data_IF_005319695274
#
_entry.id   IF_005319695274
#
_cell.length_a   1.000
_cell.length_b   1.000
_cell.length_c   1.000
_cell.angle_alpha   90.00
_cell.angle_beta   90.00
_cell.angle_gamma   90.00
#
_symmetry.space_group_name_H-M   'P 1'
#
loop_
_entity.id
_entity.type
_entity.pdbx_description
1 polymer ?
#
# COMPACT_ATOMS: atom_id res chain seq x y z
N UNK A 1 -5.27 6.65 4.64
CA UNK A 1 -5.67 5.68 3.67
C UNK A 1 -4.76 4.82 2.93
N UNK A 2 -5.62 4.02 3.19
CA UNK A 2 -5.03 2.44 2.77
C UNK A 2 -4.95 1.82 1.13
N UNK A 3 -3.66 1.61 0.50
CA UNK A 3 -3.95 1.51 -1.13
C UNK A 3 -3.48 -0.35 -0.83
N UNK A 4 -4.17 -1.11 -1.78
CA UNK A 4 -3.86 -2.79 -1.80
C UNK A 4 -2.67 -3.29 -3.05
N UNK A 5 -2.33 -4.33 -2.61
CA UNK A 5 -1.31 -5.00 -3.40
C UNK A 5 -2.37 -5.34 -4.97
N UNK A 6 -1.08 -5.64 -5.96
CA UNK A 6 -1.67 -6.20 -7.43
C UNK A 6 -2.51 -7.24 -6.94
N UNK A 7 -3.81 -7.39 -8.15
CA UNK A 7 -4.44 -8.63 -7.97
C UNK A 7 -5.67 -8.75 -6.61
N UNK A 8 -5.16 -7.83 -5.77
CA UNK A 8 -6.36 -7.77 -4.52
C UNK A 8 -7.11 -6.47 -4.94
N UNK A 9 -7.78 -6.14 -3.83
CA UNK A 9 -8.66 -5.20 -3.55
C UNK A 9 -8.77 -4.32 -2.47
N UNK A 10 -9.56 -3.55 -1.96
CA UNK A 10 -9.64 -2.58 -0.80
C UNK A 10 -10.20 -3.57 0.28
N UNK A 11 -10.53 -4.71 -0.30
CA UNK A 11 -10.87 -6.03 0.76
C UNK A 11 -10.02 -6.39 1.24
N UNK A 12 -9.10 -6.28 1.35
CA UNK A 12 -8.03 -7.23 2.02
C UNK A 12 -7.36 -6.30 3.07
N UNK A 13 -7.65 -4.55 3.17
CA UNK A 13 -8.35 -4.29 4.35
C UNK A 13 -9.11 -4.02 5.62
N UNK A 14 -9.88 -5.42 5.34
CA UNK A 14 -10.70 -5.40 6.86
C UNK A 14 -10.09 -5.31 7.87
N UNK A 15 -9.33 -5.96 8.08
CA UNK A 15 -8.96 -6.31 9.89
C UNK A 15 -8.65 -4.52 10.00
N UNK A 16 -7.34 -4.37 9.28
CA UNK A 16 -7.20 -2.95 9.57
C UNK A 16 -7.87 -1.89 9.69
N UNK A 17 -9.32 -1.87 9.05
CA UNK A 17 -9.94 -1.07 8.67
C UNK A 17 -11.20 -1.28 9.97
N UNK A 18 -11.03 -2.54 10.63
CA UNK A 18 -11.92 -2.47 11.84
C UNK A 18 -11.01 -2.39 13.09
N UNK A 19 -10.00 -2.71 12.88
CA UNK A 19 -9.09 -2.32 14.10
C UNK A 19 -8.91 -0.64 14.52
N UNK A 20 -8.67 -0.11 13.11
CA UNK A 20 -9.01 1.49 13.38
C UNK A 20 -10.22 2.14 14.11
N UNK A 21 -11.91 1.75 13.06
CA UNK A 21 -13.00 2.03 13.67
C UNK A 21 -12.96 1.80 15.01
N UNK A 22 -12.11 0.35 15.85
CA UNK A 22 -12.27 0.36 17.25
C UNK A 22 -10.95 1.10 18.15
N UNK A 23 -10.60 1.97 17.83
CA UNK A 23 -9.89 3.08 18.36
C UNK A 23 -10.36 4.20 17.69
N UNK A 24 -11.11 4.50 17.36
CA UNK A 24 -11.78 5.71 16.96
C UNK A 24 -10.77 7.09 15.45
N UNK A 25 -10.35 5.86 14.68
CA UNK A 25 -9.46 6.22 13.97
C UNK A 25 -9.96 6.00 12.60
N UNK A 26 -10.49 7.30 12.00
CA UNK A 26 -11.01 7.70 10.46
C UNK A 26 -9.87 6.84 9.84
N UNK A 27 -10.27 5.77 8.58
CA UNK A 27 -9.42 5.32 7.66
C UNK A 27 -10.58 5.19 6.55
N UNK A 28 -9.84 4.77 5.24
CA UNK A 28 -10.46 4.38 4.18
C UNK A 28 -9.83 3.91 3.16
N UNK A 29 -9.96 2.38 2.47
CA UNK A 29 -9.36 2.05 1.18
C UNK A 29 -9.87 2.05 0.50
N UNK A 30 -9.18 2.12 -0.85
CA UNK A 30 -9.79 2.67 -2.47
C UNK A 30 -9.57 1.38 -3.05
N UNK A 31 -10.05 1.39 -3.96
CA UNK A 31 -9.91 0.41 -4.99
C UNK A 31 -8.80 1.15 -6.52
N UNK A 32 -8.09 0.27 -7.16
CA UNK A 32 -6.91 1.35 -8.26
C UNK A 32 -7.86 0.77 -9.21
N UNK A 33 -7.68 1.07 -9.84
CA UNK A 33 -8.13 1.26 -11.45
C UNK A 33 -7.70 -0.05 -11.64
N UNK A 34 -8.63 -1.12 -12.76
CA UNK A 34 -8.30 -2.40 -12.99
C UNK A 34 -8.71 -3.39 -11.50
N UNK A 35 -9.36 -2.66 -10.47
CA UNK A 35 -9.55 -3.82 -9.28
C UNK A 35 -10.85 -3.59 -8.78
N UNK A 36 -11.09 -4.31 -7.53
CA UNK A 36 -12.75 -4.19 -7.24
C UNK A 36 -13.25 -3.27 -7.45
N UNK A 37 -14.29 -3.13 -7.37
CA UNK A 37 -15.60 -2.01 -8.06
C UNK A 37 -14.92 -0.74 -9.10
N UNK A 38 -13.84 -0.66 -9.27
CA UNK A 38 -12.69 -0.06 -10.62
C UNK A 38 -12.67 -1.29 -11.60
N UNK A 39 -12.28 -2.53 -11.31
CA UNK A 39 -12.06 -3.78 -12.19
C UNK A 39 -12.46 -3.30 -13.55
N UNK A 40 -13.44 -2.55 -14.38
CA UNK A 40 -13.43 -2.45 -15.67
C UNK A 40 -12.60 -1.34 -16.30
N UNK A 41 -12.31 -0.39 -15.33
CA UNK A 41 -10.51 0.55 -15.86
C UNK A 41 -9.19 -0.07 -16.40
N UNK A 42 -8.44 0.79 -16.62
CA UNK A 42 -7.37 0.33 -16.98
C UNK A 42 -6.56 0.63 -16.09
N UNK A 43 -5.81 -0.17 -15.88
CA UNK A 43 -4.58 0.32 -15.14
C UNK A 43 -3.27 1.40 -15.49
N UNK A 44 -3.06 2.15 -14.60
CA UNK A 44 -1.60 2.80 -15.06
C UNK A 44 -1.31 3.12 -13.78
N UNK A 45 0.05 3.69 -14.11
CA UNK A 45 0.65 4.33 -12.67
C UNK A 45 0.06 5.23 -12.49
N UNK A 46 0.03 6.51 -13.31
CA UNK A 46 -0.57 8.13 -13.12
C UNK A 46 -2.23 8.00 -12.75
N UNK A 47 -2.72 7.07 -13.21
CA UNK A 47 -4.44 7.48 -12.93
C UNK A 47 -4.52 6.26 -11.15
N UNK A 48 -3.54 5.80 -11.07
CA UNK A 48 -3.60 5.29 -9.55
C UNK A 48 -3.20 6.16 -8.53
N UNK A 49 -2.13 7.02 -8.58
CA UNK A 49 -1.32 8.23 -7.89
C UNK A 49 -2.81 9.56 -8.15
N UNK A 50 -3.18 9.93 -9.48
CA UNK A 50 -4.30 10.59 -9.21
C UNK A 50 -5.44 10.15 -8.37
N UNK A 51 -6.09 8.81 -7.94
CA UNK A 51 -6.98 8.48 -7.66
C UNK A 51 -6.89 8.90 -6.11
N UNK A 52 -5.28 8.08 -5.41
CA UNK A 52 -4.51 8.44 -4.41
C UNK A 52 -5.28 9.78 -4.04
N UNK A 53 -4.44 10.50 -4.53
CA UNK A 53 -5.01 12.11 -4.48
C UNK A 53 -6.42 12.87 -4.10
N UNK A 54 -6.86 11.96 -5.25
CA UNK A 54 -8.13 12.26 -5.29
C UNK A 54 -9.35 11.71 -3.58
N UNK A 55 -8.98 10.91 -3.41
CA UNK A 55 -9.40 10.16 -2.11
C UNK A 55 -8.89 10.65 -1.03
N UNK A 56 -7.61 11.17 -1.44
CA UNK A 56 -6.97 12.02 0.06
C UNK A 56 -7.83 13.69 0.50
N UNK A 57 -8.09 14.41 -0.96
CA UNK A 57 -8.80 15.57 -0.94
C UNK A 57 -10.04 15.29 -0.37
N UNK A 58 -10.51 14.26 -0.56
CA UNK A 58 -12.20 14.02 -0.30
C UNK A 58 -12.40 13.53 1.53
N UNK A 59 -10.63 13.48 1.98
CA UNK A 59 -11.16 13.07 3.19
C UNK A 59 -9.88 14.46 4.30
N UNK A 60 -10.14 15.29 3.56
CA UNK A 60 -9.32 16.56 4.41
C UNK A 60 -8.20 17.07 3.42
N UNK A 61 -7.54 16.78 2.56
CA UNK A 61 -6.65 17.14 1.89
C UNK A 61 -4.89 16.77 2.44
N UNK A 62 -5.29 15.77 3.59
CA UNK A 62 -3.83 15.46 4.19
C UNK A 62 -3.98 14.08 5.13
N UNK A 63 -3.32 12.87 4.56
CA UNK A 63 -3.38 11.75 5.11
C UNK A 63 -2.26 10.75 5.42
N UNK A 64 -1.84 10.20 6.72
CA UNK A 64 -0.87 9.05 6.41
C UNK A 64 -1.73 7.56 5.18
N UNK A 65 -0.07 7.70 4.31
CA UNK A 65 -0.38 6.83 3.22
C UNK A 65 0.12 5.51 3.55
N UNK A 66 -0.84 4.05 3.45
CA UNK A 66 -0.13 2.52 3.93
C UNK A 66 -0.15 2.35 2.68
N UNK A 67 0.80 1.92 2.41
CA UNK A 67 0.59 0.70 0.62
C UNK A 67 1.14 -0.66 1.15
N UNK A 68 0.79 -1.86 0.63
CA UNK A 68 1.55 -3.00 0.67
C UNK A 68 1.97 -3.40 -0.89
N UNK A 69 2.57 -3.27 -1.48
CA UNK A 69 3.11 -4.26 -2.58
C UNK A 69 2.93 -3.19 -3.29
N UNK A 70 2.34 -3.25 -4.70
CA UNK A 70 2.14 -2.36 -5.69
C UNK A 70 1.66 -0.94 -4.99
N UNK A 71 0.74 -1.23 -3.90
CA UNK A 71 0.00 -0.11 -3.33
C UNK A 71 1.30 0.85 -2.52
N UNK A 72 2.87 0.30 -1.93
CA UNK A 72 3.72 0.71 -1.59
C UNK A 72 4.24 1.40 -2.55
N UNK A 73 4.82 0.69 -3.52
CA UNK A 73 5.30 1.46 -4.87
C UNK A 73 4.46 2.89 -5.44
N UNK A 74 3.53 2.70 -5.38
CA UNK A 74 2.35 3.97 -5.38
C UNK A 74 2.60 4.90 -4.35
N UNK A 75 1.94 4.90 -3.19
CA UNK A 75 2.37 5.34 -2.37
C UNK A 75 3.78 5.97 -2.15
N UNK A 76 4.94 5.66 -2.45
CA UNK A 76 6.14 6.45 -2.78
C UNK A 76 5.65 7.33 -3.66
N UNK A 77 5.37 6.62 -4.74
CA UNK A 77 4.92 7.63 -6.00
C UNK A 77 4.19 8.89 -5.22
N UNK A 78 3.41 8.72 -5.26
CA UNK A 78 1.94 9.87 -4.34
C UNK A 78 2.98 10.56 -3.55
N UNK A 79 3.60 10.17 -2.65
CA UNK A 79 4.56 11.05 -1.85
C UNK A 79 4.72 11.80 -1.99
N UNK A 80 5.83 11.61 -3.04
CA UNK A 80 7.40 12.17 -3.95
C UNK A 80 6.15 13.04 -5.05
N UNK A 81 5.20 13.03 -5.09
CA UNK A 81 4.46 14.15 -6.34
C UNK A 81 3.49 15.00 -5.56
N UNK A 82 2.84 14.23 -4.36
CA UNK A 82 2.19 15.16 -3.56
C UNK A 82 2.33 15.50 -2.18
N UNK A 83 3.66 16.04 -1.66
CA UNK A 83 4.37 16.06 -0.50
C UNK A 83 3.22 16.20 0.50
N UNK A 84 2.50 18.09 0.26
CA UNK A 84 1.61 18.42 0.77
C UNK A 84 0.20 17.55 1.39
N UNK A 85 0.10 16.74 0.94
CA UNK A 85 -1.05 15.44 1.35
C UNK A 85 -1.16 14.65 1.90
N UNK A 86 0.49 14.39 2.68
CA UNK A 86 1.33 13.15 3.11
C UNK A 86 1.91 13.68 4.22
N UNK A 87 1.21 13.17 5.37
CA UNK A 87 1.39 13.47 7.15
C UNK A 87 2.80 12.47 7.23
N UNK A 88 2.50 10.94 6.74
CA UNK A 88 3.36 10.23 6.58
C UNK A 88 3.10 9.05 5.91
N UNK A 89 4.44 8.14 5.50
CA UNK A 89 4.19 6.88 4.64
C UNK A 89 4.39 5.93 5.41
N UNK A 90 3.83 4.72 5.17
CA UNK A 90 3.54 3.28 5.43
C UNK A 90 4.12 2.35 4.17
N UNK A 91 5.26 2.00 3.93
CA UNK A 91 5.47 1.81 2.61
C UNK A 91 5.91 -0.44 2.90
N UNK A 92 5.05 -1.29 2.47
CA UNK A 92 5.07 -2.17 2.92
C UNK A 92 5.21 -3.12 1.80
N UNK A 93 6.32 -4.33 1.91
CA UNK A 93 6.44 -5.47 0.82
C UNK A 93 6.65 -4.65 -0.35
N UNK A 94 7.65 -3.50 -0.89
CA UNK A 94 8.32 -2.94 -1.76
C UNK A 94 9.73 -2.23 -1.97
N UNK A 95 10.68 -3.18 -0.97
CA UNK A 95 11.93 -2.91 -0.69
C UNK A 95 12.64 -3.46 -1.50
N UNK A 96 12.05 -3.68 -3.26
CA UNK A 96 12.97 -3.75 -4.49
C UNK A 96 12.78 -2.99 -5.64
N UNK A 97 13.82 -3.00 -6.16
CA UNK A 97 13.76 -1.92 -7.05
C UNK A 97 13.30 -2.51 -8.12
N UNK A 98 12.38 -2.31 -9.13
CA UNK A 98 12.05 -2.66 -10.73
C UNK A 98 12.71 -2.91 -11.55
N UNK A 99 13.59 -3.66 -11.50
CA UNK A 99 14.39 -3.76 -12.44
C UNK A 99 14.18 -4.51 -14.04
N UNK A 100 14.77 -4.07 -14.96
CA UNK A 100 14.35 -4.53 -16.57
C UNK A 100 13.95 -5.83 -16.90
N UNK A 101 15.70 -7.05 -16.32
CA UNK A 101 15.80 -8.27 -16.63
C UNK A 101 14.37 -9.00 -15.68
N UNK A 102 14.39 -8.56 -14.71
CA UNK A 102 13.02 -9.56 -13.62
C UNK A 102 11.86 -9.47 -14.16
N UNK A 103 11.51 -8.19 -14.23
CA UNK A 103 9.97 -7.63 -14.65
C UNK A 103 9.68 -8.18 -15.63
N UNK A 104 10.87 -7.70 -17.09
CA UNK A 104 10.72 -8.80 -18.29
C UNK A 104 10.36 -10.31 -18.52
N UNK A 105 11.18 -10.86 -17.60
CA UNK A 105 10.84 -12.12 -17.40
C UNK A 105 9.36 -12.76 -17.02
N UNK A 106 8.92 -12.04 -15.55
CA UNK A 106 7.66 -12.22 -15.34
C UNK A 106 6.69 -11.55 -16.17
N UNK A 107 6.92 -10.53 -17.11
CA UNK A 107 6.42 -10.06 -17.93
C UNK A 107 5.51 -11.52 -19.17
N UNK A 108 6.73 -11.99 -19.19
CA UNK A 108 6.40 -13.05 -20.41
C UNK A 108 5.96 -14.39 -19.73
N UNK A 109 6.21 -14.55 -18.23
CA UNK A 109 5.58 -15.73 -17.53
C UNK A 109 3.87 -15.15 -17.23
N UNK A 110 3.51 -14.04 -16.96
CA UNK A 110 2.02 -13.42 -16.99
C UNK A 110 1.43 -13.14 -18.29
N UNK A 111 2.28 -13.48 -19.22
CA UNK A 111 1.84 -13.91 -20.96
C UNK A 111 1.35 -15.03 -21.16
N UNK A 112 1.98 -15.88 -20.50
CA UNK A 112 1.93 -17.56 -21.14
C UNK A 112 0.57 -17.80 -19.64
N UNK A 113 0.36 -17.61 -18.64
CA UNK A 113 -0.45 -17.80 -17.71
C UNK A 113 -1.34 -17.11 -18.32
N UNK A 114 -1.52 -16.10 -18.80
CA UNK A 114 -3.05 -15.62 -19.56
C UNK A 114 -3.49 -15.97 -20.67
N UNK A 115 -2.71 -17.14 -21.12
CA UNK A 115 -3.17 -17.92 -22.53
C UNK A 115 -3.81 -19.47 -22.05
N UNK A 116 -3.73 -19.24 -20.66
CA UNK A 116 -4.75 -20.40 -19.86
C UNK A 116 -6.09 -20.05 -19.94
N UNK A 117 -7.02 -21.60 -20.30
CA UNK A 117 -8.17 -20.97 -20.31
C UNK A 117 -9.26 -20.46 -19.20
N UNK A 118 -8.74 -20.72 -18.33
CA UNK A 118 -9.07 -19.91 -16.79
C UNK A 118 -8.24 -18.89 -16.99
N UNK A 119 -7.11 -18.00 -17.55
CA UNK A 119 -6.15 -17.19 -17.92
C UNK A 119 -5.41 -17.20 -16.46
N UNK A 120 -5.50 -18.16 -15.82
CA UNK A 120 -4.60 -18.81 -14.02
C UNK A 120 -5.50 -18.36 -13.08
N UNK A 121 -6.30 -17.95 -13.18
CA UNK A 121 -7.56 -18.29 -11.75
C UNK A 121 -7.55 -19.69 -11.11
N UNK A 122 -6.83 -20.41 -11.27
CA UNK A 122 -6.84 -21.53 -10.29
C UNK A 122 -5.63 -21.28 -9.96
N UNK A 123 -4.38 -20.89 -10.56
CA UNK A 123 -3.12 -21.13 -10.15
C UNK A 123 -3.00 -20.29 -9.38
N UNK A 124 -3.75 -19.00 -9.06
CA UNK A 124 -3.96 -17.52 -8.38
C UNK A 124 -4.43 -18.26 -6.66
N UNK A 125 -5.71 -18.78 -6.97
CA UNK A 125 -6.39 -19.36 -6.14
C UNK A 125 -5.41 -20.43 -4.85
N UNK A 126 -4.69 -21.43 -6.11
CA UNK A 126 -3.99 -22.36 -5.20
C UNK A 126 -2.46 -21.39 -4.47
N UNK A 127 -2.27 -20.41 -4.66
CA UNK A 127 -1.35 -19.47 -4.38
C UNK A 127 -1.91 -19.05 -2.87
N UNK A 128 -3.42 -18.09 -3.00
CA UNK A 128 -3.51 -17.83 -2.11
C UNK A 128 -3.94 -18.57 -0.70
N UNK A 129 -4.15 -20.15 -1.23
CA UNK A 129 -4.51 -21.21 -0.23
C UNK A 129 -3.56 -21.80 0.66
N UNK A 130 -2.05 -21.44 0.05
CA UNK A 130 -1.20 -21.96 0.61
C UNK A 130 -0.49 -20.74 1.27
N UNK A 131 -0.38 -19.49 1.12
CA UNK A 131 0.27 -18.36 1.30
C UNK A 131 -0.54 -17.14 2.07
N UNK A 132 -1.51 -17.86 2.16
CA UNK A 132 -2.33 -17.05 3.28
C UNK A 132 -3.01 -17.76 4.43
N UNK A 133 -3.76 -17.33 5.62
CA UNK A 133 -4.72 -17.77 6.23
C UNK A 133 -6.19 -17.75 5.11
N UNK A 134 -6.66 -18.65 5.98
CA UNK A 134 -7.70 -18.90 5.29
C UNK A 134 -9.07 -17.58 5.28
N UNK A 135 -9.06 -17.33 6.28
CA UNK A 135 -9.83 -15.75 6.59
C UNK A 135 -9.47 -14.89 5.58
N UNK A 136 -7.90 -14.68 5.77
CA UNK A 136 -7.57 -13.80 5.01
C UNK A 136 -7.79 -13.94 3.36
N UNK A 137 -7.83 -15.22 2.85
CA UNK A 137 -8.41 -15.75 1.29
C UNK A 137 -9.36 -15.12 1.25
N UNK A 138 -10.40 -15.82 1.93
CA UNK A 138 -11.77 -14.98 1.83
C UNK A 138 -12.22 -13.35 1.94
N UNK A 139 -11.01 -12.82 2.60
CA UNK A 139 -11.29 -11.14 2.37
C UNK A 139 -10.58 -10.66 1.08
N UNK A 140 -9.75 -11.57 0.90
CA UNK A 140 -9.15 -10.87 -0.56
C UNK A 140 -10.46 -11.62 -2.07
N UNK A 141 -10.80 -12.52 -1.77
CA UNK A 141 -12.10 -13.45 -2.78
C UNK A 141 -13.19 -12.34 -2.89
N UNK A 142 -13.39 -11.76 -1.76
CA UNK A 142 -14.67 -11.03 -1.70
C UNK A 142 -14.46 -9.79 -2.78
N UNK A 143 -13.34 -9.09 -3.00
CA UNK A 143 -13.11 -8.17 -3.28
C UNK A 143 -13.08 -8.48 -5.40
N UNK A 144 -12.83 -9.82 -5.62
CA UNK A 144 -12.51 -10.43 -6.74
C UNK A 144 -10.81 -10.20 -6.54
N UNK A 145 -10.40 -11.12 -7.87
CA UNK A 145 -9.29 -11.11 -8.49
C UNK A 145 -8.78 -10.29 -9.45
N UNK A 146 -8.08 -9.54 -9.86
CA UNK A 146 -7.59 -8.51 -10.86
C UNK A 146 -6.50 -9.55 -11.35
N UNK A 147 -6.84 -10.34 -12.35
CA UNK A 147 -6.15 -11.12 -13.04
C UNK A 147 -5.18 -10.50 -14.47
N UNK A 148 -6.31 -9.82 -15.08
CA UNK A 148 -5.71 -9.27 -16.47
C UNK A 148 -5.45 -7.60 -15.77
N UNK A 149 -5.00 -7.35 -14.86
CA UNK A 149 -4.25 -5.68 -14.66
C UNK A 149 -2.90 -6.59 -14.80
N UNK A 150 -2.04 -7.64 -14.74
CA UNK A 150 -0.79 -7.53 -14.40
C UNK A 150 0.27 -7.33 -15.32
N UNK A 151 0.12 -7.13 -16.52
CA UNK A 151 0.80 -6.67 -18.08
C UNK A 151 0.71 -5.23 -17.96
N UNK A 152 -0.39 -4.16 -17.43
CA UNK A 152 -0.12 -3.30 -17.04
C UNK A 152 0.38 -2.81 -16.28
N UNK A 153 0.04 -3.74 -15.47
CA UNK A 153 0.99 -2.96 -14.31
C UNK A 153 2.62 -3.20 -14.41
N UNK A 154 3.03 -5.01 -14.44
CA UNK A 154 4.75 -5.18 -14.49
C UNK A 154 5.36 -3.56 -15.74
N UNK A 155 4.21 -3.47 -16.80
CA UNK A 155 4.74 -2.14 -17.97
C UNK A 155 4.44 -0.86 -17.40
N UNK A 156 3.62 -0.46 -16.19
CA UNK A 156 3.96 0.67 -15.56
C UNK A 156 4.82 0.46 -14.47
N UNK A 157 5.01 -0.10 -13.73
CA UNK A 157 5.97 0.17 -12.54
C UNK A 157 7.12 -0.03 -12.91
N UNK A 158 7.79 -0.84 -14.06
CA UNK A 158 9.11 -0.71 -14.20
C UNK A 158 9.93 0.55 -14.82
N UNK A 159 8.79 1.68 -14.63
CA UNK A 159 9.26 3.17 -15.23
C UNK A 159 9.03 3.98 -13.85
N UNK A 160 8.77 3.34 -12.66
CA UNK A 160 8.57 3.81 -11.06
C UNK A 160 10.27 3.79 -10.24
N UNK A 161 10.36 4.61 -10.22
CA UNK A 161 11.94 4.86 -9.30
C UNK A 161 11.81 4.76 -8.09
N UNK A 162 11.67 4.29 -7.46
CA UNK A 162 11.33 4.45 -5.86
C UNK A 162 12.42 4.77 -4.98
N UNK A 163 13.52 4.64 -5.60
CA UNK A 163 14.74 5.23 -4.44
C UNK A 163 14.46 6.84 -4.90
N UNK A 164 14.70 7.39 -6.27
CA UNK A 164 14.37 9.13 -6.34
C UNK A 164 13.15 9.39 -6.04
N UNK A 165 11.57 8.82 -5.62
CA UNK A 165 10.81 8.97 -4.89
C UNK A 165 11.03 9.12 -3.93
N UNK A 166 11.94 8.34 -2.93
CA UNK A 166 11.89 8.42 -1.27
C UNK A 166 12.94 9.64 -1.42
N UNK A 167 13.87 9.73 -2.03
CA UNK A 167 14.80 11.14 -1.50
C UNK A 167 14.01 12.08 -1.86
N UNK A 168 12.93 12.65 -1.99
CA UNK A 168 12.03 13.21 -2.67
C UNK A 168 11.16 13.81 -1.48
N UNK A 169 10.78 12.35 -0.59
CA UNK A 169 9.68 12.39 0.42
C UNK A 169 10.35 13.28 1.62
N UNK A 170 9.39 13.93 1.87
CA UNK A 170 9.83 15.13 3.27
C UNK A 170 8.62 14.50 5.19
N UNK A 171 8.31 13.46 4.86
CA UNK A 171 7.76 13.18 6.10
C UNK A 171 7.89 11.75 6.27
N UNK A 172 7.98 11.28 7.32
CA UNK A 172 7.94 9.96 8.36
C UNK A 172 8.35 8.51 7.19
N UNK A 173 8.85 8.08 6.82
CA UNK A 173 8.72 6.65 6.26
C UNK A 173 8.87 5.74 7.12
N UNK A 174 7.98 4.71 7.06
CA UNK A 174 8.23 2.86 7.70
C UNK A 174 8.22 2.18 6.21
N UNK A 175 9.44 1.40 6.35
CA UNK A 175 9.71 0.82 5.47
C UNK A 175 9.43 -1.03 5.93
N UNK A 176 8.13 -1.50 5.90
CA UNK A 176 7.32 -2.47 6.71
C UNK A 176 7.41 -4.04 5.68
N UNK A 177 8.51 -5.03 5.94
CA UNK A 177 8.24 -6.01 4.87
C UNK A 177 8.06 -7.60 6.24
N UNK A 178 7.66 -8.60 5.77
CA UNK A 178 7.79 -9.85 6.38
C UNK A 178 8.78 -10.37 6.45
N UNK A 179 9.38 -10.86 7.53
CA UNK A 179 10.59 -12.06 7.63
C UNK A 179 10.62 -12.71 6.30
N UNK A 180 10.11 -13.52 5.66
CA UNK A 180 10.19 -14.19 4.51
C UNK A 180 9.93 -13.46 3.17
N UNK A 181 9.56 -12.14 2.93
CA UNK A 181 9.20 -11.19 1.65
C UNK A 181 10.69 -11.65 0.98
N UNK A 182 9.85 -11.42 -0.14
CA UNK A 182 11.17 -11.83 -1.48
C UNK A 182 11.37 -10.32 -2.04
N UNK A 183 10.56 -9.16 -1.25
CA UNK A 183 10.85 -8.49 -2.17
C UNK A 183 11.86 -7.47 -1.34
N UNK A 184 12.37 -8.10 -0.58
CA UNK A 184 13.28 -7.32 0.66
C UNK A 184 14.60 -6.98 0.20
N UNK A 185 15.34 -6.85 -0.87
CA UNK A 185 16.31 -7.01 -1.98
C UNK A 185 17.29 -6.14 -1.84
N UNK A 186 16.55 -4.64 -1.86
CA UNK A 186 17.23 -3.59 -1.62
C UNK A 186 16.89 -2.43 -0.06
N UNK A 187 15.88 -3.04 0.93
CA UNK A 187 15.70 -2.11 2.01
C UNK A 187 17.11 -1.29 2.72
N UNK A 188 18.57 -1.80 2.41
CA UNK A 188 19.79 -0.53 2.45
C UNK A 188 19.44 0.53 1.47
N UNK A 189 19.26 0.22 0.20
CA UNK A 189 19.14 1.46 -0.21
C UNK A 189 17.95 2.19 -0.18
N UNK A 190 16.66 1.68 0.00
CA UNK A 190 15.68 2.49 0.45
C UNK A 190 15.49 3.15 2.08
N UNK A 191 16.22 2.57 2.62
CA UNK A 191 16.82 3.39 4.00
C UNK A 191 17.63 4.99 4.10
N UNK A 192 18.71 4.82 2.78
CA UNK A 192 19.45 5.54 2.31
C UNK A 192 19.15 6.38 1.66
N UNK A 193 18.11 6.00 0.88
CA UNK A 193 17.32 7.42 -0.03
C UNK A 193 16.14 7.70 0.55
N UNK A 194 15.34 7.75 1.69
CA UNK A 194 14.80 8.44 2.56
C UNK A 194 15.30 9.34 3.37
N UNK A 195 15.39 10.66 3.86
CA UNK A 195 15.80 11.67 4.53
C UNK A 195 15.29 10.67 5.99
N UNK A 196 14.09 10.47 6.40
CA UNK A 196 13.47 10.27 7.58
C UNK A 196 13.15 8.73 7.41
N UNK A 197 13.29 7.85 7.54
CA UNK A 197 13.13 6.04 7.54
C UNK A 197 13.01 4.84 8.54
N UNK A 198 12.46 4.36 8.94
CA UNK A 198 13.27 2.84 9.39
C UNK A 198 12.36 1.82 8.52
N UNK A 199 13.24 0.62 9.17
CA UNK A 199 12.82 -0.69 9.07
C UNK A 199 12.14 -1.53 9.94
N UNK A 200 11.16 -1.82 9.67
CA UNK A 200 10.53 -2.88 10.63
C UNK A 200 10.25 -3.88 9.86
N UNK A 201 10.58 -5.68 10.32
CA UNK A 201 10.31 -6.80 9.78
C UNK A 201 9.53 -7.92 11.15
N UNK A 202 8.10 -7.85 10.52
CA UNK A 202 7.10 -8.62 10.76
C UNK A 202 7.42 -10.33 10.98
N UNK A 203 8.05 -10.78 11.69
CA UNK A 203 8.46 -12.73 12.27
C UNK A 203 7.45 -13.01 11.73
N UNK A 204 7.59 -14.22 11.53
CA UNK A 204 7.03 -15.17 10.76
C UNK A 204 5.63 -14.90 9.51
N UNK A 205 5.96 -13.43 8.40
CA UNK A 205 5.30 -13.38 7.80
C UNK A 205 6.08 -13.52 6.46
N UNK A 206 5.29 -13.08 5.48
CA UNK A 206 6.05 -13.52 4.06
C UNK A 206 5.41 -11.90 3.75
N UNK A 207 5.57 -12.30 2.16
CA UNK A 207 4.88 -10.92 1.66
C UNK A 207 3.69 -10.01 1.77
N UNK A 208 2.62 -10.70 1.97
CA UNK A 208 1.61 -10.57 2.50
C UNK A 208 1.33 -10.21 3.49
N UNK A 209 1.90 -9.19 4.39
CA UNK A 209 2.17 -9.02 5.80
C UNK A 209 1.42 -8.01 6.40
N UNK A 210 0.18 -7.35 5.52
CA UNK A 210 -1.01 -7.53 6.64
C UNK A 210 -2.46 -8.58 6.43
N UNK A 211 -2.02 -9.27 5.89
CA UNK A 211 -2.98 -10.51 5.78
C UNK A 211 -2.70 -11.87 6.55
N UNK A 212 -1.16 -11.87 6.79
CA UNK A 212 -0.65 -12.84 7.43
C UNK A 212 -0.43 -12.60 8.95
N UNK A 213 0.10 -11.58 9.30
CA UNK A 213 0.26 -11.48 10.29
C UNK A 213 -0.91 -9.93 10.50
N UNK A 214 -2.31 -9.91 10.76
CA UNK A 214 -2.96 -8.98 10.94
C UNK A 214 -2.50 -7.64 12.06
N UNK A 215 -2.85 -8.51 13.01
CA UNK A 215 -2.23 -7.87 14.82
C UNK A 215 -1.22 -7.12 15.08
N UNK A 216 -0.27 -7.71 13.97
CA UNK A 216 1.34 -7.20 14.41
C UNK A 216 1.91 -6.15 13.74
N UNK A 217 0.97 -6.21 11.99
CA UNK A 217 0.74 -4.57 10.91
C UNK A 217 0.31 -3.94 11.75
N UNK A 218 -0.85 -4.03 12.07
CA UNK A 218 -2.18 -2.71 12.71
C UNK A 218 -1.11 -2.15 14.17
N UNK A 219 -0.45 -2.79 14.48
CA UNK A 219 0.31 -2.12 15.92
C UNK A 219 1.33 -1.33 14.90
N UNK A 220 2.29 -1.60 14.17
CA UNK A 220 2.84 -1.16 13.24
C UNK A 220 2.20 0.56 13.31
N UNK A 221 1.14 0.14 12.22
CA UNK A 221 0.01 1.40 11.79
C UNK A 221 -0.34 2.38 12.77
N UNK A 222 -0.72 1.58 13.92
CA UNK A 222 -0.89 2.48 15.26
C UNK A 222 0.25 3.20 16.10
N UNK A 223 1.48 2.88 15.62
CA UNK A 223 2.90 3.33 16.27
C UNK A 223 3.27 4.23 15.08
N UNK A 224 2.68 4.06 13.77
CA UNK A 224 3.65 5.35 12.98
C UNK A 224 2.52 6.50 13.18
N UNK A 225 0.89 6.33 13.18
CA UNK A 225 0.07 7.29 13.61
C UNK A 225 0.01 7.67 14.65
N UNK A 226 0.10 7.02 15.56
CA UNK A 226 0.90 7.89 17.19
C UNK A 226 1.79 9.05 17.00
N UNK A 227 3.17 8.63 16.61
CA UNK A 227 3.86 9.47 15.83
C UNK A 227 4.04 10.65 15.06
N UNK A 228 3.23 10.04 14.08
CA UNK A 228 2.33 11.48 12.83
C UNK A 228 2.42 12.82 13.91
N UNK A 229 0.83 12.13 14.63
CA UNK A 229 -0.10 13.16 15.62
C UNK A 229 1.00 13.81 16.55
N UNK A 230 2.08 12.71 17.06
CA UNK A 230 2.93 13.76 18.19
C UNK A 230 3.72 14.72 17.11
N UNK A 231 4.47 14.41 16.14
CA UNK A 231 4.73 15.34 15.47
C UNK A 231 4.05 17.04 14.84
N UNK A 232 3.29 16.58 14.61
CA UNK A 232 1.67 17.55 13.96
C UNK A 232 1.35 18.61 15.14
N UNK A 233 1.25 17.99 16.67
CA UNK A 233 1.11 18.41 17.52
C UNK A 233 2.21 19.43 17.73
N UNK A 234 3.77 18.85 18.02
CA UNK A 234 4.97 20.22 18.04
C UNK A 234 5.13 21.04 17.50
N UNK A 235 4.75 20.92 16.07
CA UNK A 235 5.05 21.76 15.20
C UNK A 235 4.36 22.80 14.82
N UNK A 236 2.85 22.89 15.23
CA UNK A 236 1.82 23.66 15.43
C UNK A 236 2.42 24.75 16.46
N UNK A 237 2.20 25.68 15.88
CA UNK A 237 2.09 26.97 16.91
C UNK A 237 0.67 27.37 17.75
N UNK A 238 0.43 26.90 18.87
CA UNK A 238 -0.24 26.96 19.86
C UNK A 238 -1.29 26.78 19.53
N UNK A 239 -1.44 24.92 19.76
CA UNK A 239 -3.23 25.11 20.27
C UNK A 239 -4.42 24.91 19.23
N UNK A 240 -4.00 25.29 17.99
CA UNK A 240 -4.94 25.60 16.88
C UNK A 240 -5.07 24.01 15.91
N UNK A 241 -4.41 22.99 16.31
CA UNK A 241 -4.54 22.23 15.51
C UNK A 241 -5.56 21.05 15.83
N UNK A 242 -5.45 20.79 17.49
CA UNK A 242 -6.28 19.72 17.69
C UNK A 242 -8.00 19.97 17.10
N UNK A 243 -8.34 21.01 17.17
CA UNK A 243 -9.99 21.49 17.19
C UNK A 243 -10.23 21.25 15.31
N UNK A 244 -9.21 21.07 14.24
CA UNK A 244 -9.74 20.84 12.92
C UNK A 244 -10.20 19.43 12.97
N UNK A 245 -9.65 18.41 13.47
CA UNK A 245 -9.42 17.22 13.44
C UNK A 245 -10.68 16.66 13.94
N UNK A 246 -11.52 17.10 14.95
CA UNK A 246 -12.58 16.89 16.07
C UNK A 246 -13.93 17.37 15.17
N UNK A 247 -13.74 18.40 14.43
CA UNK A 247 -14.23 19.03 13.86
C UNK A 247 -15.02 18.46 12.86
N UNK A 248 -14.28 17.28 11.45
CA UNK A 248 -14.84 16.80 10.73
C UNK A 248 -15.16 15.78 10.94
N UNK A 249 -14.90 14.90 12.32
CA UNK A 249 -15.80 13.83 12.32
C UNK A 249 -17.27 14.08 12.95
N UNK A 250 -17.88 15.13 13.27
CA UNK A 250 -18.77 15.14 13.74
C UNK A 250 -20.33 15.51 12.98
N UNK A 251 -19.73 15.68 11.77
CA UNK A 251 -20.94 16.09 10.45
C UNK A 251 -20.92 14.45 9.64
N UNK A 252 -21.66 13.43 10.25
CA UNK A 252 -22.51 12.69 9.92
C UNK A 252 -23.30 12.18 10.30
#
# INVERSE_FOLDING_TARGET
MLVHGVRTSRTMWRRQLEAFDLVGRPAVAIDLPGHGTRIAERFSVPASVDGIAEAIDALGGRAVVVGESLGGYLGIAHAARHPDQVAGLVAASCCSVPDQPATSAWLLAVRGIARLPDKGAWLNQRLVDVTMPREAGLDVAEGGYALDVMEDMLTGIRRVDPLAGLARIQCSVWLVNGQWDHFRLHERAYLRAASDARLVIIRGSNHMVSLVRPVAFTRVLLEALAEVDERERTSAPDGAALDRWRAGAVRR
#
